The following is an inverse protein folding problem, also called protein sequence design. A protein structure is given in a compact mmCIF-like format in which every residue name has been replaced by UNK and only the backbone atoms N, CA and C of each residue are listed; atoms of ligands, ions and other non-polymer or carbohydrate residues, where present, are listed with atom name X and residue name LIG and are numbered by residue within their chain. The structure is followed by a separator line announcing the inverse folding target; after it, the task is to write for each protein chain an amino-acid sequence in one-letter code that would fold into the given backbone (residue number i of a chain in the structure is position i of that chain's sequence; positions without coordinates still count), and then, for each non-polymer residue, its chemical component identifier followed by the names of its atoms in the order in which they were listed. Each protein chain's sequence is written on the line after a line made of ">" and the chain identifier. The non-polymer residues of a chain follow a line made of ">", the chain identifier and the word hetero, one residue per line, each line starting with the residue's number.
data_IF_365270799575
#
_entry.id   IF_365270799575
#
_cell.length_a   1.000
_cell.length_b   1.000
_cell.length_c   1.000
_cell.angle_alpha   90.00
_cell.angle_beta   90.00
_cell.angle_gamma   90.00
#
_symmetry.space_group_name_H-M   'P 1'
#
loop_
_entity.id
_entity.type
_entity.pdbx_description
1 polymer ?
#
# COMPACT_ATOMS: atom_id res chain seq x y z
N UNK A 1 -10.20 12.79 -1.70
CA UNK A 1 -9.94 11.40 -1.47
C UNK A 1 -10.93 11.18 -1.28
N UNK A 2 -10.58 9.96 -1.79
CA UNK A 2 -11.68 8.65 -1.50
C UNK A 2 -10.51 7.13 -1.35
N UNK A 3 -11.14 6.44 -0.62
CA UNK A 3 -11.01 5.13 -0.24
C UNK A 3 -12.13 4.40 -0.34
N UNK A 4 -11.45 2.92 -1.38
CA UNK A 4 -12.45 1.70 -1.48
C UNK A 4 -11.47 0.48 -0.67
N UNK A 5 -12.69 -0.45 -0.44
CA UNK A 5 -12.25 -1.76 0.11
C UNK A 5 -11.91 -2.64 -1.02
N UNK A 6 -11.13 -3.57 -0.64
CA UNK A 6 -11.44 -4.11 -2.36
C UNK A 6 -10.45 -6.17 -1.33
N UNK A 7 -11.00 -6.97 -2.09
CA UNK A 7 -10.38 -8.06 -1.02
C UNK A 7 -9.16 -8.72 -1.70
N UNK A 8 -8.27 -9.35 -1.36
CA UNK A 8 -6.95 -9.88 -1.50
C UNK A 8 -7.12 -11.24 -2.89
N UNK A 9 -7.65 -10.93 -4.25
CA UNK A 9 -7.52 -12.07 -5.16
C UNK A 9 -6.96 -11.32 -6.17
N UNK A 10 -6.41 -12.77 -6.88
CA UNK A 10 -6.15 -12.17 -8.25
C UNK A 10 -7.34 -11.70 -9.51
N UNK A 11 -8.11 -12.03 -9.22
CA UNK A 11 -9.74 -11.28 -10.01
C UNK A 11 -9.75 -10.06 -9.41
N UNK A 12 -9.68 -9.98 -8.28
CA UNK A 12 -9.60 -8.47 -7.55
C UNK A 12 -8.50 -7.52 -8.43
N UNK A 13 -7.33 -7.95 -8.35
CA UNK A 13 -6.13 -6.84 -8.71
C UNK A 13 -6.65 -7.22 -10.27
N UNK A 14 -6.66 -7.83 -10.99
CA UNK A 14 -7.48 -8.25 -12.09
C UNK A 14 -8.19 -6.61 -12.55
N UNK A 15 -9.01 -6.33 -11.90
CA UNK A 15 -10.31 -5.62 -12.42
C UNK A 15 -10.12 -4.28 -11.67
N UNK A 16 -9.27 -3.92 -10.41
CA UNK A 16 -8.72 -2.55 -10.05
C UNK A 16 -8.27 -1.66 -10.85
N UNK A 17 -8.53 -0.39 -11.22
CA UNK A 17 -8.02 0.61 -12.40
C UNK A 17 -7.29 1.56 -11.67
N UNK A 18 -5.99 1.37 -10.96
CA UNK A 18 -5.84 2.41 -10.39
C UNK A 18 -4.18 2.74 -11.51
N UNK A 19 -3.53 3.64 -11.10
CA UNK A 19 -2.70 4.54 -11.83
C UNK A 19 -0.95 3.49 -11.03
N UNK A 20 -1.05 3.00 -9.44
CA UNK A 20 0.18 2.40 -9.24
C UNK A 20 -0.25 1.34 -8.43
N UNK A 21 0.18 0.25 -8.58
CA UNK A 21 0.10 -0.71 -7.28
C UNK A 21 1.46 -0.69 -6.45
N UNK A 22 0.90 -0.30 -5.13
CA UNK A 22 2.33 -0.49 -3.76
C UNK A 22 1.83 -1.41 -3.41
N UNK A 23 3.58 -2.33 -3.00
CA UNK A 23 3.66 -3.50 -2.63
C UNK A 23 5.14 -3.01 -1.26
N UNK A 24 4.51 -4.68 0.23
CA UNK A 24 5.22 -4.25 0.50
C UNK A 24 6.27 -5.65 0.62
N UNK A 25 7.77 -5.50 0.65
CA UNK A 25 8.65 -6.56 1.09
C UNK A 25 9.30 -6.89 2.16
N UNK A 26 8.99 -7.99 2.77
CA UNK A 26 9.79 -8.38 4.10
C UNK A 26 11.51 -8.84 4.02
N UNK A 27 12.48 -8.94 4.49
CA UNK A 27 13.34 -9.72 4.38
C UNK A 27 13.19 -10.74 4.29
N UNK A 28 13.96 -12.02 3.93
CA UNK A 28 14.34 -13.40 3.33
C UNK A 28 12.61 -13.94 3.47
N UNK A 29 11.64 -13.32 2.65
CA UNK A 29 10.27 -13.85 2.54
C UNK A 29 10.31 -14.48 1.47
N UNK A 30 10.45 -15.63 1.19
CA UNK A 30 10.49 -16.44 -0.03
C UNK A 30 9.91 -17.65 0.13
N UNK A 31 8.90 -17.87 -0.75
CA UNK A 31 8.37 -16.84 -1.96
C UNK A 31 7.71 -15.48 -0.72
N UNK A 32 7.50 -14.36 -1.77
CA UNK A 32 6.88 -13.03 -1.41
C UNK A 32 5.38 -13.71 -1.01
N UNK A 33 4.65 -13.18 -0.09
CA UNK A 33 3.19 -13.53 -0.05
C UNK A 33 2.39 -12.03 0.29
N UNK A 34 1.23 -12.37 0.63
CA UNK A 34 -0.02 -11.42 0.70
C UNK A 34 -0.05 -10.69 -0.55
N UNK A 35 -0.34 -9.59 -0.40
CA UNK A 35 -0.32 -8.86 -1.99
C UNK A 35 0.92 -8.73 -2.90
N UNK A 36 1.69 -9.06 -2.35
CA UNK A 36 3.34 -9.04 -3.44
C UNK A 36 3.01 -10.20 -4.06
N UNK A 37 2.96 -11.52 -2.94
CA UNK A 37 2.74 -12.91 -3.68
C UNK A 37 1.79 -13.01 -4.80
N UNK A 38 0.50 -12.26 -4.53
CA UNK A 38 -0.67 -12.38 -5.70
C UNK A 38 0.18 -11.44 -6.94
N UNK A 39 0.46 -10.09 -6.85
CA UNK A 39 1.34 -9.78 -8.25
C UNK A 39 2.68 -11.12 -8.37
N UNK A 40 3.41 -11.33 -7.44
CA UNK A 40 4.46 -12.07 -8.16
C UNK A 40 3.81 -13.36 -9.21
N UNK A 41 2.91 -13.54 -8.61
CA UNK A 41 2.35 -14.93 -9.60
C UNK A 41 1.84 -14.38 -11.04
N UNK A 42 1.39 -12.82 -10.12
CA UNK A 42 0.85 -12.26 -12.10
C UNK A 42 2.05 -12.03 -13.12
N UNK A 43 3.30 -11.73 -12.63
CA UNK A 43 4.34 -11.30 -13.04
C UNK A 43 4.89 -12.99 -13.27
N UNK A 44 4.69 -13.92 -13.15
CA UNK A 44 5.72 -15.29 -12.94
C UNK A 44 7.07 -15.37 -12.70
N UNK A 45 7.04 -14.72 -11.69
CA UNK A 45 8.08 -15.03 -10.62
C UNK A 45 8.91 -13.38 -10.32
N UNK A 46 8.36 -12.48 -11.71
CA UNK A 46 9.40 -11.36 -12.13
C UNK A 46 9.83 -10.60 -10.71
N UNK A 47 9.06 -10.75 -9.25
CA UNK A 47 9.56 -9.27 -8.60
C UNK A 47 10.41 -10.55 -7.62
N UNK A 48 10.67 -11.82 -7.67
CA UNK A 48 11.19 -12.75 -7.07
C UNK A 48 12.69 -13.07 -7.44
N UNK A 49 12.60 -12.90 -8.89
CA UNK A 49 13.92 -12.55 -9.76
C UNK A 49 14.31 -11.38 -8.87
N UNK A 50 13.85 -10.16 -9.03
CA UNK A 50 14.14 -8.90 -9.04
C UNK A 50 14.94 -9.29 -7.27
N UNK A 51 14.38 -9.67 -6.05
CA UNK A 51 14.88 -9.69 -4.96
C UNK A 51 15.80 -11.14 -4.73
N UNK A 52 15.85 -12.28 -6.26
CA UNK A 52 17.09 -13.34 -5.87
C UNK A 52 18.37 -12.68 -6.41
N UNK A 53 18.15 -11.46 -7.70
CA UNK A 53 18.83 -10.74 -8.22
C UNK A 53 19.78 -9.39 -7.34
N UNK A 54 18.94 -9.18 -6.35
CA UNK A 54 19.30 -7.93 -5.31
C UNK A 54 19.29 -6.56 -6.22
N UNK A 55 18.32 -6.59 -7.02
CA UNK A 55 17.81 -5.38 -7.38
C UNK A 55 17.03 -4.93 -6.97
N UNK A 56 16.44 -5.10 -6.05
CA UNK A 56 15.74 -4.85 -5.58
C UNK A 56 15.41 -4.64 -3.83
N UNK A 57 15.81 -4.10 -2.95
CA UNK A 57 15.98 -3.82 -1.31
C UNK A 57 14.78 -3.72 -0.71
N UNK A 58 14.82 -4.63 0.11
CA UNK A 58 14.02 -5.01 1.33
C UNK A 58 14.12 -3.90 2.38
N UNK A 59 15.38 -3.50 2.51
CA UNK A 59 15.51 -2.51 3.87
C UNK A 59 14.26 -1.66 4.13
N UNK A 60 14.22 -1.31 5.54
CA UNK A 60 13.21 -0.69 5.70
C UNK A 60 13.19 1.06 4.60
N UNK A 61 11.90 1.73 4.23
CA UNK A 61 11.90 2.82 3.12
C UNK A 61 12.56 2.68 2.04
N UNK A 62 13.19 1.67 1.29
CA UNK A 62 13.50 1.37 0.34
C UNK A 62 12.88 1.28 -0.51
N UNK A 63 12.45 1.67 -2.11
CA UNK A 63 11.58 1.80 -3.05
C UNK A 63 12.31 1.66 -4.11
N UNK A 64 11.33 0.93 -4.82
CA UNK A 64 11.69 0.51 -6.25
C UNK A 64 10.54 0.45 -7.02
N UNK A 65 10.52 1.54 -8.27
CA UNK A 65 9.28 1.35 -9.18
C UNK A 65 9.62 1.15 -10.20
N UNK A 66 8.53 -0.31 -10.66
CA UNK A 66 8.82 -0.80 -12.36
C UNK A 66 7.70 -1.03 -12.43
N UNK A 67 7.26 -1.29 -14.56
CA UNK A 67 6.20 -1.62 -14.77
C UNK A 67 5.95 -2.82 -14.46
N UNK A 68 4.61 -2.92 -14.81
CA UNK A 68 3.77 -4.06 -14.60
C UNK A 68 3.75 -4.93 -16.13
N UNK A 69 4.34 -4.03 -17.11
CA UNK A 69 4.69 -4.85 -18.84
C UNK A 69 3.47 -5.58 -19.30
N UNK A 70 2.06 -4.70 -18.76
CA UNK A 70 1.13 -4.74 -19.43
C UNK A 70 0.15 -6.01 -19.13
N UNK A 71 0.89 -6.97 -17.76
CA UNK A 71 0.37 -8.22 -17.43
C UNK A 71 -1.13 -7.78 -15.87
N UNK A 72 -0.73 -6.76 -15.73
CA UNK A 72 -1.97 -5.93 -15.14
C UNK A 72 -2.22 -4.64 -15.78
N UNK A 73 -3.75 -4.26 -15.35
CA UNK A 73 -3.86 -2.60 -15.23
C UNK A 73 -3.73 -1.62 -14.49
N UNK A 74 -2.78 -1.95 -13.87
CA UNK A 74 -1.73 -0.94 -13.20
C UNK A 74 -0.58 -0.81 -13.84
N UNK A 75 -0.09 0.46 -14.86
CA UNK A 75 0.76 0.38 -15.29
C UNK A 75 1.95 0.73 -14.65
N UNK A 76 2.03 1.01 -13.53
CA UNK A 76 2.86 1.00 -12.59
C UNK A 76 3.08 0.07 -11.13
N UNK A 77 4.01 -0.15 -10.88
CA UNK A 77 4.30 -1.16 -9.90
C UNK A 77 5.02 -0.46 -8.42
N UNK A 78 5.19 -0.17 -7.65
CA UNK A 78 6.12 0.47 -6.26
C UNK A 78 6.43 -0.14 -5.48
N UNK A 79 7.43 -1.14 -5.03
CA UNK A 79 7.85 -2.17 -3.99
C UNK A 79 8.95 -1.23 -2.96
N UNK A 80 7.84 -1.47 -1.61
CA UNK A 80 8.49 -0.81 -0.76
C UNK A 80 9.25 -1.76 0.82
N UNK A 81 10.68 -1.23 0.98
CA UNK A 81 10.87 -2.39 1.92
C UNK A 81 10.53 -2.35 3.15
N UNK A 82 10.18 -3.59 3.89
CA UNK A 82 9.63 -3.53 5.17
C UNK A 82 10.54 -3.64 6.17
N UNK A 83 12.00 -4.44 6.19
CA UNK A 83 12.64 -4.66 6.97
C UNK A 83 12.34 -6.09 7.18
N UNK A 84 12.81 -5.97 8.42
CA UNK A 84 12.98 -7.64 9.16
C UNK A 84 11.16 -7.54 9.55
N UNK A 85 10.22 -8.63 9.45
CA UNK A 85 9.19 -8.55 10.04
C UNK A 85 8.73 -8.79 11.60
N UNK A 86 9.83 -9.28 12.26
CA UNK A 86 10.15 -9.04 13.94
C UNK A 86 10.27 -7.78 14.41
N UNK A 87 10.90 -7.16 13.65
CA UNK A 87 11.05 -5.48 14.05
C UNK A 87 10.21 -4.75 13.38
N UNK A 88 9.12 -5.17 12.93
CA UNK A 88 7.89 -4.41 12.17
C UNK A 88 7.03 -3.60 13.39
N UNK A 89 7.64 -2.73 14.13
CA UNK A 89 6.88 -1.35 14.74
C UNK A 89 5.75 -0.60 14.42
N UNK A 90 5.37 -0.07 15.60
CA UNK A 90 4.46 1.20 14.79
C UNK A 90 5.32 2.14 14.51
N UNK A 91 6.41 2.44 15.11
CA UNK A 91 7.48 3.44 14.13
C UNK A 91 7.73 3.41 12.96
N UNK A 92 8.35 1.91 12.57
CA UNK A 92 8.58 1.06 11.35
C UNK A 92 7.12 1.65 10.37
N UNK A 93 6.11 1.39 10.76
CA UNK A 93 5.28 1.33 10.42
C UNK A 93 4.33 3.01 9.86
N UNK A 94 4.71 3.25 10.79
CA UNK A 94 4.48 4.92 10.07
C UNK A 94 5.96 5.68 9.21
N UNK A 95 6.67 5.09 9.63
CA UNK A 95 7.78 5.55 8.49
C UNK A 95 7.60 5.27 7.03
N UNK A 96 7.06 3.61 6.74
CA UNK A 96 6.78 3.24 5.25
C UNK A 96 5.58 3.92 4.87
N UNK A 97 4.31 4.15 6.00
CA UNK A 97 3.78 5.06 5.41
C UNK A 97 3.98 6.21 4.83
N UNK A 98 4.53 6.96 5.60
CA UNK A 98 5.37 8.75 5.01
C UNK A 98 5.79 7.88 3.90
N UNK A 99 6.67 7.38 3.93
CA UNK A 99 7.55 7.25 2.36
C UNK A 99 6.65 6.56 1.15
N UNK A 100 5.56 5.82 1.72
CA UNK A 100 5.09 5.58 0.91
C UNK A 100 4.20 6.58 0.04
N UNK A 101 3.24 7.42 0.80
CA UNK A 101 2.40 8.43 0.47
C UNK A 101 3.21 9.46 -0.54
N UNK A 102 3.91 10.04 0.12
CA UNK A 102 5.13 10.69 -0.47
C UNK A 102 5.40 10.32 -1.27
N UNK A 103 5.81 9.43 -1.53
CA UNK A 103 6.33 8.41 -3.52
C UNK A 103 5.42 8.31 -4.20
N UNK A 104 4.48 8.19 -3.94
CA UNK A 104 2.88 8.44 -4.81
C UNK A 104 2.26 10.01 -4.94
N UNK A 105 2.58 10.81 -3.83
CA UNK A 105 2.46 12.04 -4.37
C UNK A 105 3.55 12.57 -5.43
N UNK A 106 4.41 12.17 -5.06
CA UNK A 106 5.77 12.53 -6.13
C UNK A 106 5.47 12.37 -7.60
N UNK A 107 5.13 10.88 -7.86
CA UNK A 107 4.20 10.28 -9.06
C UNK A 107 3.72 10.84 -9.97
N UNK A 108 2.56 11.97 -9.05
CA UNK A 108 1.63 12.63 -9.89
C UNK A 108 1.06 11.64 -10.30
N UNK A 109 0.49 11.16 -9.41
CA UNK A 109 -0.45 9.91 -10.17
C UNK A 109 -2.42 10.51 -9.31
N UNK A 110 -2.99 9.86 -9.80
CA UNK A 110 -4.59 9.98 -9.29
C UNK A 110 -4.94 9.34 -8.43
N UNK A 111 -4.44 7.98 -8.25
CA UNK A 111 -5.23 6.99 -7.78
C UNK A 111 -4.14 6.01 -7.29
N UNK A 112 -4.04 5.30 -6.27
CA UNK A 112 -2.97 4.04 -5.98
C UNK A 112 -3.72 2.83 -5.65
N UNK A 113 -3.33 1.62 -5.78
CA UNK A 113 -4.01 0.54 -5.04
C UNK A 113 -2.82 0.07 -3.76
N UNK A 114 -3.48 -0.52 -2.87
CA UNK A 114 -1.87 -1.06 -1.73
C UNK A 114 -2.91 -1.73 -0.49
N UNK A 115 -2.05 -2.55 0.10
CA UNK A 115 -2.16 -3.10 1.09
C UNK A 115 -1.70 -2.29 2.44
N UNK A 116 -2.43 -2.30 3.85
CA UNK A 116 -1.83 -1.52 4.71
C UNK A 116 -0.60 -1.68 5.22
N UNK A 117 0.42 -1.10 5.32
CA UNK A 117 1.63 -1.31 5.60
C UNK A 117 2.33 -2.71 6.48
N UNK A 118 2.87 -3.39 6.27
CA UNK A 118 3.05 -4.49 7.22
C UNK A 118 2.08 -5.93 7.33
N UNK A 119 1.00 -5.30 6.07
CA UNK A 119 0.13 -6.61 5.68
C UNK A 119 0.71 -7.57 4.39
N UNK A 120 0.66 -9.11 4.90
CA UNK A 120 0.04 -9.85 5.72
C UNK A 120 0.24 -10.16 6.88
N UNK A 121 1.65 -9.85 7.46
CA UNK A 121 2.06 -10.22 8.63
C UNK A 121 2.46 -9.46 9.61
N UNK A 122 1.85 -9.05 10.35
CA UNK A 122 2.10 -7.96 11.70
C UNK A 122 1.50 -8.16 12.83
N UNK A 123 2.04 -7.77 14.03
CA UNK A 123 1.46 -8.00 15.55
C UNK A 123 0.85 -6.40 15.62
N UNK A 124 1.10 -5.86 14.35
CA UNK A 124 -0.03 -4.61 14.67
C UNK A 124 -1.09 -4.50 14.61
N UNK A 125 -2.25 -3.66 15.28
CA UNK A 125 -3.76 -4.17 15.03
C UNK A 125 -4.51 -3.00 13.56
N UNK A 126 -4.73 -3.96 12.58
CA UNK A 126 -5.16 -2.99 11.51
C UNK A 126 -5.67 -1.62 11.59
N UNK A 127 -6.79 -1.33 12.71
CA UNK A 127 -6.81 -0.04 13.64
C UNK A 127 -5.77 1.02 13.12
N UNK A 128 -4.40 0.44 14.02
CA UNK A 128 -3.44 1.18 14.12
C UNK A 128 -2.94 1.78 13.05
N UNK A 129 -2.54 0.30 11.91
CA UNK A 129 -2.08 0.87 10.59
C UNK A 129 -2.87 1.61 9.69
N UNK A 130 -4.40 1.79 9.94
CA UNK A 130 -5.19 2.94 8.75
C UNK A 130 -5.04 3.99 9.47
N UNK A 131 -5.21 4.43 10.39
CA UNK A 131 -4.52 5.50 11.67
C UNK A 131 -3.23 5.90 10.74
N UNK A 132 -2.13 5.41 11.01
CA UNK A 132 -1.09 5.90 10.66
C UNK A 132 -1.15 6.22 9.13
N UNK A 133 -1.62 5.60 8.14
CA UNK A 133 -1.88 5.11 6.60
C UNK A 133 -2.62 6.86 6.56
N UNK A 134 -4.08 6.84 6.79
CA UNK A 134 -4.53 8.32 7.00
C UNK A 134 -4.03 9.70 7.47
N UNK A 135 -3.36 9.52 8.86
CA UNK A 135 -2.41 10.49 9.13
C UNK A 135 -1.78 10.91 7.73
N UNK A 136 -0.89 10.12 7.29
CA UNK A 136 0.21 10.63 6.11
C UNK A 136 -0.46 11.03 5.04
N UNK A 137 -1.63 10.35 4.21
CA UNK A 137 -2.62 10.77 3.19
C UNK A 137 -2.99 12.01 3.43
N UNK A 138 -3.37 12.40 4.89
CA UNK A 138 -4.15 13.86 5.11
C UNK A 138 -2.55 14.87 5.00
N UNK A 139 -1.51 14.36 6.10
CA UNK A 139 -0.53 15.41 5.97
C UNK A 139 -0.37 15.65 4.48
N UNK A 140 0.02 14.72 3.46
CA UNK A 140 0.48 15.36 2.22
C UNK A 140 -0.42 15.16 1.42
N UNK A 141 -1.59 14.90 0.80
CA UNK A 141 -2.07 15.20 0.29
C UNK A 141 -3.49 16.62 0.93
N UNK A 142 -4.10 16.79 1.97
CA UNK A 142 -4.66 17.71 2.15
C UNK A 142 -4.10 18.99 2.49
N UNK A 143 -2.75 18.55 2.73
CA UNK A 143 -2.06 19.69 3.09
C UNK A 143 -1.36 20.78 2.23
N UNK A 144 -0.86 19.60 1.01
CA UNK A 144 -0.75 20.73 -0.27
C UNK A 144 -1.21 20.84 -0.98
N UNK A 145 -2.64 19.84 -2.23
CA UNK A 145 -3.40 19.99 -2.89
C UNK A 145 -5.09 20.12 -2.53
N UNK A 146 -5.64 20.75 -1.43
CA UNK A 146 -7.04 20.49 -1.30
C UNK A 146 -7.80 19.64 -2.15
N UNK A 147 -7.66 20.29 -3.08
CA UNK A 147 -8.96 20.36 -4.32
C UNK A 147 -8.49 18.76 -5.40
N UNK A 148 -7.03 18.00 -4.88
CA UNK A 148 -6.82 16.85 -5.59
C UNK A 148 -7.58 15.97 -4.90
N UNK A 149 -8.56 15.52 -6.48
CA UNK A 149 -9.13 13.84 -5.74
C UNK A 149 -8.56 12.78 -5.89
N UNK A 150 -8.00 12.95 -5.23
CA UNK A 150 -6.97 11.60 -4.68
C UNK A 150 -7.97 9.65 -4.36
N UNK A 151 -7.61 8.88 -5.49
CA UNK A 151 -8.62 7.78 -5.07
C UNK A 151 -7.44 6.62 -4.54
N UNK A 152 -7.94 5.90 -3.45
CA UNK A 152 -7.09 4.58 -2.61
C UNK A 152 -8.07 3.67 -3.14
N UNK A 153 -7.43 2.66 -2.88
CA UNK A 153 -7.92 0.99 -3.22
C UNK A 153 -6.71 0.09 -2.10
N UNK A 154 -7.84 0.09 -1.04
CA UNK A 154 -7.24 -0.49 -0.09
C UNK A 154 -7.63 -2.14 0.00
N UNK A 155 -6.68 -3.03 -0.17
CA UNK A 155 -6.64 -4.61 -0.64
C UNK A 155 -6.57 -5.08 0.80
N UNK A 156 -7.47 -5.35 1.40
CA UNK A 156 -7.43 -5.95 2.60
C UNK A 156 -8.49 -7.29 2.90
N UNK A 157 -8.47 -8.17 3.49
CA UNK A 157 -9.31 -9.10 3.59
C UNK A 157 -10.61 -8.93 4.04
N UNK A 158 -11.72 -8.99 3.94
CA UNK A 158 -13.40 -8.83 3.78
C UNK A 158 -13.95 -8.65 5.17
N UNK A 159 -13.16 -8.94 6.27
CA UNK A 159 -13.54 -9.30 7.77
C UNK A 159 -13.17 -8.26 8.70
N UNK A 160 -11.97 -7.61 7.75
CA UNK A 160 -11.61 -6.41 8.54
C UNK A 160 -12.39 -4.84 7.08
N UNK A 161 -12.97 -5.44 6.55
CA UNK A 161 -13.58 -3.85 5.88
C UNK A 161 -14.65 -3.35 6.66
N UNK A 162 -15.32 -4.11 7.63
CA UNK A 162 -16.43 -3.43 8.43
C UNK A 162 -15.40 -2.33 9.29
N UNK A 163 -14.55 -3.00 10.13
CA UNK A 163 -13.75 -2.22 11.18
C UNK A 163 -13.03 -1.06 10.02
N UNK A 164 -12.15 -0.95 9.33
CA UNK A 164 -11.31 -0.08 8.36
C UNK A 164 -12.54 1.31 7.58
N UNK A 165 -13.86 0.81 7.48
CA UNK A 165 -14.64 1.53 7.07
C UNK A 165 -15.28 2.21 8.28
N UNK A 166 -15.50 1.85 9.56
CA UNK A 166 -15.35 2.50 10.43
C UNK A 166 -14.76 3.90 10.59
N UNK A 167 -13.05 3.33 10.75
CA UNK A 167 -11.98 4.25 10.97
C UNK A 167 -12.28 5.54 10.00
N UNK A 168 -12.36 5.03 8.35
CA UNK A 168 -12.33 6.14 7.33
C UNK A 168 -13.50 6.74 7.63
N UNK A 169 -14.48 6.62 8.08
CA UNK A 169 -15.95 7.41 8.37
C UNK A 169 -15.54 8.62 9.24
N UNK A 170 -14.86 8.35 10.62
CA UNK A 170 -14.38 9.43 11.48
C UNK A 170 -13.51 9.97 10.88
N UNK A 171 -12.27 9.98 9.95
CA UNK A 171 -11.24 10.45 9.50
C UNK A 171 -11.98 11.39 8.93
N UNK A 172 -12.52 11.16 7.94
CA UNK A 172 -13.56 12.03 6.91
C UNK A 172 -14.37 13.08 7.47
N UNK A 173 -15.09 12.31 8.93
CA UNK A 173 -15.78 13.86 9.35
C UNK A 173 -15.06 14.95 9.70
N UNK A 174 -13.75 14.45 10.19
CA UNK A 174 -12.69 15.74 11.05
C UNK A 174 -12.64 16.15 9.98
N UNK A 175 -12.30 15.79 8.74
CA UNK A 175 -11.41 16.56 7.62
C UNK A 175 -12.66 17.33 7.19
N UNK A 176 -13.78 16.75 6.92
CA UNK A 176 -15.04 18.29 6.63
C UNK A 176 -15.74 19.15 7.31
N UNK A 177 -15.09 19.16 8.54
CA UNK A 177 -15.23 20.11 9.95
C UNK A 177 -16.78 19.71 10.38
N UNK A 178 -17.55 18.98 10.10
CA UNK A 178 -18.78 18.73 10.83
C UNK A 178 -18.52 18.08 12.15
N UNK A 179 -18.45 18.78 12.92
CA UNK A 179 -18.83 18.87 13.98
C UNK A 179 -20.18 18.72 15.13
#
# INVERSE_FOLDING_TARGET
>A
MTISFVKPSLQSLDSIQADVLVVGLYTNERPPMGLTGLLDWRLCGYVSDLLVEDKISTAVGEATLFPSYGRLTFPRVCAFGLGDPDQFTPGVAKEVSARIVETVYKLRVNSCALSLPGSYRTNIAPRVRMELLLGELTRVFSAQEPTLDFATYLIEPVDLHRELNEIVSVATRQWRGIW
#
